data_IF_067494113275
#
_entry.id   IF_067494113275
#
_cell.length_a   1.000
_cell.length_b   1.000
_cell.length_c   1.000
_cell.angle_alpha   90.00
_cell.angle_beta   90.00
_cell.angle_gamma   90.00
#
_symmetry.space_group_name_H-M   'P 1'
#
loop_
_entity.id
_entity.type
_entity.pdbx_description
1 polymer ?
#
# COMPACT_ATOMS: atom_id res chain seq x y z
N UNK A 1 42.66 -40.80 15.83
CA UNK A 1 42.01 -40.28 14.75
C UNK A 1 42.83 -39.18 14.38
N UNK A 2 43.00 -38.85 12.87
CA UNK A 2 44.59 -37.75 13.31
C UNK A 2 43.82 -36.76 12.96
N UNK A 3 43.96 -35.37 13.28
CA UNK A 3 43.86 -34.00 13.64
C UNK A 3 43.24 -33.51 12.16
N UNK A 4 43.03 -33.61 11.07
CA UNK A 4 43.02 -33.53 9.35
C UNK A 4 41.74 -34.12 9.08
N UNK A 5 41.49 -35.66 9.67
CA UNK A 5 39.66 -36.04 9.30
C UNK A 5 38.63 -35.48 10.53
N UNK A 6 39.21 -35.33 11.92
CA UNK A 6 37.92 -34.36 12.80
C UNK A 6 37.98 -33.13 11.98
N UNK A 7 38.94 -32.29 11.18
CA UNK A 7 38.46 -31.03 10.46
C UNK A 7 37.52 -31.21 9.92
N UNK A 8 37.81 -32.21 8.73
CA UNK A 8 36.77 -32.65 7.79
C UNK A 8 35.30 -32.97 8.08
N UNK A 9 35.55 -33.66 8.89
CA UNK A 9 33.83 -34.42 9.72
C UNK A 9 33.18 -33.10 10.40
N UNK A 10 33.75 -31.88 10.71
CA UNK A 10 33.84 -30.73 11.08
C UNK A 10 32.19 -29.90 10.19
N UNK A 11 33.65 -29.71 9.06
CA UNK A 11 33.26 -29.13 7.75
C UNK A 11 31.98 -29.68 7.13
N UNK A 12 31.86 -31.34 6.98
CA UNK A 12 31.29 -31.79 6.54
C UNK A 12 29.87 -31.63 7.42
N UNK A 13 29.79 -31.29 8.60
CA UNK A 13 28.21 -30.85 9.41
C UNK A 13 28.24 -29.76 9.76
N UNK A 14 28.64 -28.58 9.40
CA UNK A 14 28.65 -27.47 9.08
C UNK A 14 27.54 -26.96 7.31
N UNK A 15 28.26 -28.04 7.00
CA UNK A 15 27.25 -27.74 5.70
C UNK A 15 25.92 -28.57 5.52
N UNK A 16 25.64 -29.32 6.23
CA UNK A 16 24.21 -29.84 6.79
C UNK A 16 23.16 -29.00 7.23
N UNK A 17 23.59 -28.27 7.69
CA UNK A 17 22.37 -27.07 8.27
C UNK A 17 22.52 -25.59 7.63
N UNK A 18 21.92 -26.54 6.33
CA UNK A 18 21.91 -25.05 5.21
C UNK A 18 19.91 -25.29 5.28
N UNK A 19 19.10 -24.96 6.59
CA UNK A 19 18.18 -24.34 6.76
C UNK A 19 17.40 -23.78 5.40
N UNK A 20 17.18 -24.24 4.26
CA UNK A 20 16.32 -23.21 3.69
C UNK A 20 14.98 -22.90 4.72
N UNK A 21 15.25 -21.72 4.82
CA UNK A 21 13.88 -20.52 5.02
C UNK A 21 13.17 -20.95 3.86
N UNK A 22 12.17 -21.92 3.87
CA UNK A 22 11.28 -21.69 3.14
C UNK A 22 10.33 -20.89 3.68
N UNK A 23 9.96 -19.80 3.56
CA UNK A 23 8.83 -18.87 3.67
C UNK A 23 7.54 -19.81 3.48
N UNK A 24 6.90 -20.03 4.43
CA UNK A 24 5.68 -20.64 4.97
C UNK A 24 5.04 -19.35 4.65
N UNK A 25 4.65 -18.63 3.16
CA UNK A 25 3.67 -18.46 2.84
C UNK A 25 2.79 -19.64 3.60
N UNK A 26 1.90 -19.38 4.69
CA UNK A 26 0.84 -19.90 4.98
C UNK A 26 -0.33 -19.79 4.05
N UNK A 27 -1.01 -20.57 3.22
CA UNK A 27 -2.29 -20.74 2.40
C UNK A 27 -3.01 -19.86 3.12
N UNK A 28 -3.03 -18.46 3.05
CA UNK A 28 -4.38 -17.70 2.78
C UNK A 28 -5.36 -17.87 2.20
N UNK A 29 -6.41 -18.95 2.48
CA UNK A 29 -6.87 -19.43 1.01
C UNK A 29 -7.46 -18.23 0.65
N UNK A 30 -7.65 -18.60 -0.44
CA UNK A 30 -8.33 -17.12 -1.14
C UNK A 30 -9.57 -16.69 -1.03
N UNK A 31 -10.00 -18.01 -0.43
CA UNK A 31 -11.55 -17.88 -0.19
C UNK A 31 -11.81 -16.61 1.36
N UNK A 32 -10.58 -16.87 1.97
CA UNK A 32 -10.59 -16.01 3.11
C UNK A 32 -10.35 -14.08 2.92
N UNK A 33 -9.58 -13.97 1.86
CA UNK A 33 -9.31 -12.71 1.47
C UNK A 33 -10.37 -11.82 0.94
N UNK A 34 -11.21 -12.69 0.28
CA UNK A 34 -12.46 -11.84 -0.18
C UNK A 34 -13.58 -11.34 0.78
N UNK A 35 -13.50 -12.49 1.90
CA UNK A 35 -14.71 -12.09 3.39
C UNK A 35 -13.83 -10.55 3.89
N UNK A 36 -14.98 -10.03 4.93
CA UNK A 36 -14.55 -9.15 5.91
C UNK A 36 -13.18 -9.72 6.96
N UNK A 37 -12.41 -9.14 7.58
CA UNK A 37 -11.33 -9.00 8.39
C UNK A 37 -11.65 -9.29 10.03
N UNK A 38 -11.22 -10.26 10.66
CA UNK A 38 -11.47 -10.39 12.14
C UNK A 38 -11.97 -9.34 13.04
N UNK A 39 -11.67 -7.96 12.39
CA UNK A 39 -12.00 -6.96 13.27
C UNK A 39 -12.85 -5.87 13.35
N UNK A 40 -13.34 -5.36 14.18
CA UNK A 40 -14.83 -4.72 13.77
C UNK A 40 -13.58 -3.31 13.21
N UNK A 41 -14.60 -2.11 12.30
CA UNK A 41 -14.21 -1.33 11.85
C UNK A 41 -14.69 0.17 12.32
N UNK A 42 -14.16 1.35 12.82
CA UNK A 42 -14.87 2.84 12.95
C UNK A 42 -14.28 3.38 12.00
N UNK A 43 -14.63 4.74 12.04
CA UNK A 43 -14.44 6.07 10.99
C UNK A 43 -14.25 7.09 11.74
N UNK A 44 -13.19 7.70 11.32
CA UNK A 44 -13.31 9.46 11.72
C UNK A 44 -12.90 9.94 10.25
N UNK A 45 -13.17 11.74 10.55
CA UNK A 45 -13.46 12.62 9.67
C UNK A 45 -12.90 13.43 9.85
N UNK A 46 -13.28 14.79 9.01
CA UNK A 46 -13.07 16.17 9.49
C UNK A 46 -13.51 16.71 10.80
N UNK A 47 -14.97 16.33 10.91
CA UNK A 47 -15.70 16.43 11.99
C UNK A 47 -14.92 16.40 13.09
N UNK A 48 -14.62 15.06 13.28
CA UNK A 48 -13.29 14.10 14.32
C UNK A 48 -12.27 14.65 14.81
N UNK A 49 -12.11 15.92 13.65
CA UNK A 49 -10.95 16.74 13.84
C UNK A 49 -9.81 16.18 12.92
N UNK A 50 -9.91 15.47 12.00
CA UNK A 50 -8.67 15.16 11.01
C UNK A 50 -8.68 16.18 10.27
N UNK A 51 -7.42 16.49 9.85
CA UNK A 51 -6.68 17.29 8.80
C UNK A 51 -7.38 17.08 7.58
N UNK A 52 -7.85 18.66 6.81
CA UNK A 52 -8.33 18.38 5.34
C UNK A 52 -7.21 18.88 4.46
N UNK A 53 -6.15 18.16 3.40
CA UNK A 53 -4.97 18.83 2.96
C UNK A 53 -4.14 19.47 3.70
N UNK A 54 -3.24 20.67 2.66
CA UNK A 54 -3.37 21.33 1.20
C UNK A 54 -4.01 20.91 0.42
N UNK A 55 -3.08 19.61 0.02
CA UNK A 55 -2.98 18.75 -1.41
C UNK A 55 -4.23 18.34 -1.73
N UNK A 56 -4.92 17.22 -0.81
CA UNK A 56 -6.63 16.63 -1.06
C UNK A 56 -7.71 17.47 -0.32
N UNK A 57 -8.64 16.91 -0.74
CA UNK A 57 -10.23 17.79 -0.13
C UNK A 57 -11.11 16.42 -0.05
N UNK A 58 -10.99 16.87 1.37
CA UNK A 58 -12.08 15.52 1.86
C UNK A 58 -11.26 14.09 2.19
N UNK A 59 -11.47 13.59 3.66
CA UNK A 59 -10.92 12.42 4.01
C UNK A 59 -12.08 11.73 5.14
N UNK A 60 -11.60 10.13 4.58
CA UNK A 60 -12.52 9.43 5.68
C UNK A 60 -11.21 8.58 6.19
N UNK A 61 -10.62 8.19 7.25
CA UNK A 61 -10.27 7.33 8.33
C UNK A 61 -11.10 5.78 8.61
N UNK A 62 -10.58 4.68 8.14
CA UNK A 62 -11.65 3.63 8.70
C UNK A 62 -10.26 2.86 9.34
N UNK A 63 -10.17 2.65 10.40
CA UNK A 63 -9.33 1.63 11.25
C UNK A 63 -10.06 0.61 12.15
N UNK A 64 -9.08 -0.28 12.50
CA UNK A 64 -9.45 -1.67 13.34
C UNK A 64 -9.75 -1.29 14.46
N UNK A 65 -10.95 -1.42 15.35
CA UNK A 65 -10.86 -1.67 17.10
C UNK A 65 -10.62 -2.78 17.48
N UNK A 66 -9.94 -2.98 18.43
CA UNK A 66 -9.75 -3.87 19.28
C UNK A 66 -7.98 -5.21 19.35
N UNK A 67 -7.14 -4.26 18.36
CA UNK A 67 -5.84 -4.72 18.01
C UNK A 67 -5.09 -4.39 18.79
N UNK A 68 -4.24 -4.75 19.49
CA UNK A 68 -3.21 -4.04 20.20
C UNK A 68 -1.76 -3.54 19.94
N UNK A 69 -1.60 -4.01 18.36
CA UNK A 69 -0.13 -4.42 17.93
C UNK A 69 -0.04 -3.21 17.15
N UNK A 70 0.76 -2.26 16.84
CA UNK A 70 1.31 -1.41 15.96
C UNK A 70 0.18 -1.68 14.60
N UNK A 71 -0.36 -0.60 14.39
CA UNK A 71 -1.39 -0.89 12.84
C UNK A 71 -0.40 -0.54 11.63
N UNK A 72 -0.67 -0.56 10.72
CA UNK A 72 0.46 -0.39 9.15
C UNK A 72 -1.35 0.52 8.78
N UNK A 73 -0.71 1.39 7.39
CA UNK A 73 -1.48 2.22 7.22
C UNK A 73 -1.51 2.06 5.70
N UNK A 74 -3.07 2.41 4.85
CA UNK A 74 -2.69 2.94 3.37
C UNK A 74 -3.63 4.13 3.55
N UNK A 75 -3.03 4.94 2.00
CA UNK A 75 -3.93 5.70 1.92
C UNK A 75 -4.32 5.72 0.22
N UNK A 76 -5.84 6.24 0.05
CA UNK A 76 -6.00 5.34 -1.58
C UNK A 76 -6.76 6.95 -1.72
N UNK A 77 -6.69 7.17 -3.34
CA UNK A 77 -6.72 7.96 -4.10
C UNK A 77 -7.81 7.58 -5.42
N UNK A 78 -9.01 8.15 -5.55
CA UNK A 78 -9.82 7.76 -6.83
C UNK A 78 -9.35 8.06 -8.22
N UNK A 79 -9.80 7.85 -9.33
CA UNK A 79 -9.43 7.70 -10.57
C UNK A 79 -9.93 9.08 -10.81
N UNK A 80 -9.71 9.26 -12.38
CA UNK A 80 -10.16 11.16 -13.44
C UNK A 80 -11.25 10.69 -12.95
N UNK A 81 -12.26 12.28 -12.83
CA UNK A 81 -13.43 12.38 -12.57
C UNK A 81 -14.12 11.74 -11.55
N UNK A 82 -13.22 10.71 -10.71
CA UNK A 82 -14.30 10.13 -10.06
C UNK A 82 -14.28 10.53 -8.60
N UNK A 83 -15.24 10.19 -7.63
CA UNK A 83 -15.27 11.04 -6.21
C UNK A 83 -14.61 10.06 -5.27
N UNK A 84 -14.38 10.22 -4.01
CA UNK A 84 -14.19 9.32 -3.14
C UNK A 84 -14.78 7.71 -2.67
N UNK A 85 -16.12 7.74 -2.87
CA UNK A 85 -17.12 6.84 -3.11
C UNK A 85 -16.79 5.78 -4.23
N UNK A 86 -16.15 5.74 -5.21
CA UNK A 86 -15.28 4.94 -6.27
C UNK A 86 -14.53 3.76 -5.67
N UNK A 87 -14.07 4.56 -4.31
CA UNK A 87 -12.96 3.24 -4.06
C UNK A 87 -13.42 3.19 -2.47
N UNK A 88 -14.47 3.71 -2.33
CA UNK A 88 -14.44 3.42 -0.30
C UNK A 88 -14.95 2.20 0.10
N UNK A 89 -15.37 1.13 -0.58
CA UNK A 89 -15.30 -0.12 -0.12
C UNK A 89 -13.89 -0.48 0.57
N UNK A 90 -12.68 -0.14 -0.32
CA UNK A 90 -11.77 -0.37 0.35
C UNK A 90 -11.02 -0.13 1.53
N UNK A 91 -12.07 1.26 2.10
CA UNK A 91 -11.63 1.18 3.86
C UNK A 91 -12.17 0.55 4.78
N UNK A 92 -13.64 -0.16 4.87
CA UNK A 92 -13.63 -1.09 5.79
C UNK A 92 -12.65 -2.29 5.46
N UNK A 93 -12.64 -2.79 4.28
CA UNK A 93 -12.09 -4.17 3.61
C UNK A 93 -10.67 -4.17 4.39
N UNK A 94 -9.81 -3.09 3.96
CA UNK A 94 -8.49 -2.85 4.77
C UNK A 94 -8.40 -2.88 6.32
N UNK A 95 -9.11 -1.78 7.05
CA UNK A 95 -9.42 -2.15 8.58
C UNK A 95 -10.11 -3.23 9.25
N UNK A 96 -10.67 -4.06 7.90
CA UNK A 96 -11.41 -5.15 9.23
C UNK A 96 -10.08 -6.01 8.97
N UNK A 97 -8.79 -5.82 8.21
CA UNK A 97 -7.92 -7.00 8.22
C UNK A 97 -6.59 -5.95 8.50
N UNK A 98 -7.03 -5.08 9.57
CA UNK A 98 -6.22 -4.98 10.41
C UNK A 98 -5.14 -3.74 10.04
N UNK A 99 -5.23 -3.14 9.21
CA UNK A 99 -4.61 -1.55 8.22
C UNK A 99 -5.53 -0.48 8.46
N UNK A 100 -4.99 0.35 9.08
CA UNK A 100 -5.69 1.64 8.80
C UNK A 100 -5.87 2.48 7.32
N UNK A 101 -6.88 2.64 6.99
CA UNK A 101 -6.81 3.15 5.51
C UNK A 101 -7.69 4.64 5.63
N UNK A 102 -7.09 5.10 4.93
CA UNK A 102 -7.30 6.30 5.11
C UNK A 102 -7.60 7.16 3.01
N UNK A 103 -9.02 7.10 2.66
CA UNK A 103 -9.94 7.25 1.45
C UNK A 103 -9.79 9.16 1.41
N UNK A 104 -9.05 9.85 0.22
CA UNK A 104 -9.01 10.84 0.31
C UNK A 104 -9.84 10.96 -1.15
N UNK A 105 -10.50 12.73 -1.26
CA UNK A 105 -10.81 13.01 -2.67
C UNK A 105 -9.84 14.34 -2.81
N UNK A 106 -9.70 14.59 -4.57
CA UNK A 106 -8.37 15.11 -5.04
C UNK A 106 -9.11 16.47 -4.67
N UNK A 107 -8.35 17.76 -4.64
CA UNK A 107 -8.70 19.45 -4.82
C UNK A 107 -9.64 19.39 -6.32
N UNK A 108 -8.68 19.15 -7.21
CA UNK A 108 -9.98 18.65 -8.48
C UNK A 108 -10.20 17.55 -8.89
N UNK A 109 -11.25 16.54 -9.31
CA UNK A 109 -11.81 15.48 -9.45
C UNK A 109 -10.58 15.22 -11.38
N UNK A 110 -10.22 16.71 -11.52
CA UNK A 110 -9.55 16.37 -13.20
C UNK A 110 -8.27 16.77 -12.96
N UNK A 111 -7.64 16.27 -11.47
CA UNK A 111 -5.77 16.04 -11.31
C UNK A 111 -5.28 15.33 -12.05
N UNK A 112 -4.32 15.05 -12.46
CA UNK A 112 -3.50 14.07 -13.41
C UNK A 112 -2.95 13.40 -12.12
N UNK A 113 -2.14 12.16 -12.70
CA UNK A 113 -1.51 11.26 -11.55
C UNK A 113 -0.43 12.15 -10.35
N UNK A 114 0.37 12.95 -10.85
CA UNK A 114 1.57 13.55 -10.53
C UNK A 114 0.76 14.65 -9.34
N UNK A 115 -0.20 14.81 -9.47
CA UNK A 115 -1.43 16.04 -8.24
C UNK A 115 -1.73 15.17 -7.45
N UNK A 116 -2.38 14.02 -7.81
CA UNK A 116 -2.58 12.79 -6.83
C UNK A 116 -2.00 11.96 -6.16
N UNK A 117 -0.07 11.90 -6.69
CA UNK A 117 0.75 11.65 -6.44
C UNK A 117 1.34 12.44 -4.60
N UNK A 118 0.90 13.91 -4.83
CA UNK A 118 1.43 14.64 -3.60
C UNK A 118 0.05 14.92 -3.11
N UNK A 119 -1.13 14.67 -3.04
CA UNK A 119 -2.29 14.19 -2.46
C UNK A 119 -2.19 12.81 -1.55
N UNK A 120 -1.71 11.93 -2.36
CA UNK A 120 -1.62 10.64 -1.18
C UNK A 120 -0.36 10.95 -0.48
N UNK A 121 0.39 11.34 -0.55
CA UNK A 121 1.91 11.81 0.43
C UNK A 121 1.13 12.76 1.70
N UNK A 122 0.43 13.76 1.03
CA UNK A 122 -0.65 14.31 2.22
C UNK A 122 -1.17 13.60 3.24
N UNK A 123 -1.83 12.91 2.54
CA UNK A 123 -2.99 12.01 3.19
C UNK A 123 -2.02 11.03 4.04
N UNK A 124 -0.65 10.60 3.80
CA UNK A 124 0.15 9.74 4.35
C UNK A 124 0.58 10.93 5.70
N UNK A 125 0.63 12.28 5.41
CA UNK A 125 1.06 13.17 6.58
C UNK A 125 -0.04 13.30 7.92
N UNK A 126 -1.47 13.36 7.07
CA UNK A 126 -2.29 13.22 8.17
C UNK A 126 -2.63 11.78 8.89
N UNK A 127 -1.85 11.01 8.28
CA UNK A 127 -1.94 9.87 9.22
C UNK A 127 -0.86 9.76 10.09
N UNK A 128 0.11 10.71 9.70
CA UNK A 128 1.64 10.75 10.60
C UNK A 128 0.91 11.75 12.29
N UNK A 129 0.12 12.80 11.89
CA UNK A 129 -0.58 13.71 12.94
C UNK A 129 -1.23 13.03 13.40
N UNK A 130 -1.75 12.14 12.77
CA UNK A 130 -2.84 11.42 13.82
C UNK A 130 -2.75 10.34 14.73
N UNK A 131 -0.98 9.69 14.75
CA UNK A 131 -0.78 9.13 15.45
C UNK A 131 0.03 9.87 16.99
N UNK A 132 0.11 10.80 16.83
CA UNK A 132 0.49 12.15 18.15
C UNK A 132 -0.80 12.71 18.49
N UNK A 133 -2.09 13.18 17.66
CA UNK A 133 -3.07 14.26 17.87
C UNK A 133 -3.52 14.02 18.83
N UNK A 134 -3.94 14.58 20.07
CA UNK A 134 -3.88 13.96 21.32
C UNK A 134 -5.88 13.62 21.73
N UNK A 135 -6.21 13.88 20.53
CA UNK A 135 -7.75 13.28 20.93
C UNK A 135 -8.20 12.24 19.43
N UNK A 136 -6.81 11.97 18.72
CA UNK A 136 -6.94 10.96 17.81
C UNK A 136 -7.33 9.82 18.50
N UNK A 137 -7.95 8.51 18.24
CA UNK A 137 -8.25 7.07 18.90
C UNK A 137 -6.68 6.28 17.95
N UNK A 138 -6.28 7.26 17.18
CA UNK A 138 -4.89 6.08 16.55
C UNK A 138 -3.96 6.32 17.68
N UNK A 139 -3.30 7.53 18.32
CA UNK A 139 -2.75 7.98 19.04
C UNK A 139 -1.75 6.66 19.59
N UNK A 140 -0.52 6.86 18.88
CA UNK A 140 0.88 6.26 19.55
C UNK A 140 0.24 4.41 18.66
N UNK A 141 -0.79 4.66 17.79
CA UNK A 141 -0.90 3.01 17.68
C UNK A 141 -0.51 2.87 15.94
N UNK A 142 -0.02 3.60 15.90
CA UNK A 142 0.26 3.19 14.22
C UNK A 142 2.68 3.40 14.10
N UNK A 143 1.91 1.91 13.47
CA UNK A 143 3.98 2.00 12.52
C UNK A 143 3.97 2.90 11.32
N UNK A 144 4.43 3.92 11.86
CA UNK A 144 5.03 5.21 10.70
C UNK A 144 6.12 4.10 9.73
N UNK A 145 6.55 3.12 10.01
CA UNK A 145 7.37 2.69 8.92
C UNK A 145 6.78 1.27 7.69
N UNK A 146 5.66 1.07 8.31
CA UNK A 146 4.44 1.47 7.29
C UNK A 146 3.74 1.59 6.91
N UNK A 147 3.51 2.65 5.88
CA UNK A 147 2.78 3.48 5.15
C UNK A 147 2.53 3.56 3.44
N UNK A 148 1.75 2.60 3.03
CA UNK A 148 1.39 2.31 2.30
C UNK A 148 0.50 2.87 1.27
N UNK A 149 1.01 3.26 0.03
CA UNK A 149 -0.14 3.79 -1.27
C UNK A 149 -0.55 2.91 -1.98
N UNK A 150 -2.04 3.45 -2.14
CA UNK A 150 -3.04 2.64 -3.57
C UNK A 150 -3.74 3.98 -4.37
N UNK A 151 -4.36 3.35 -5.17
CA UNK A 151 -5.21 4.26 -5.89
C UNK A 151 -6.05 3.66 -7.69
N UNK A 152 -6.86 4.05 -7.83
CA UNK A 152 -7.50 3.48 -8.88
C UNK A 152 -7.20 4.06 -10.47
N UNK A 153 -7.06 3.73 -11.77
CA UNK A 153 -6.80 4.63 -12.38
C UNK A 153 -5.71 5.82 -12.84
N UNK A 154 -6.29 6.90 -13.04
CA UNK A 154 -4.94 7.97 -12.45
C UNK A 154 -4.55 8.06 -11.14
N UNK A 155 -5.51 7.11 -10.28
CA UNK A 155 -5.02 7.23 -8.96
C UNK A 155 -3.78 6.50 -8.59
N UNK A 156 -4.31 5.37 -9.47
CA UNK A 156 -3.05 4.03 -9.48
C UNK A 156 -2.14 4.72 -10.05
N UNK A 157 -1.75 5.32 -10.91
CA UNK A 157 -0.52 5.63 -11.41
C UNK A 157 0.26 6.83 -10.67
N UNK A 158 -1.04 7.90 -9.59
CA UNK A 158 -0.49 8.55 -8.55
C UNK A 158 0.20 7.71 -7.70
N UNK A 159 -0.30 6.81 -7.36
CA UNK A 159 0.17 5.62 -6.34
C UNK A 159 1.78 5.35 -6.42
N UNK A 160 1.95 4.82 -7.48
CA UNK A 160 3.38 4.37 -8.19
C UNK A 160 3.69 6.06 -8.22
N UNK A 161 3.78 6.66 -8.75
CA UNK A 161 4.20 8.12 -8.65
C UNK A 161 4.97 8.54 -7.35
N UNK A 162 3.99 8.64 -6.41
CA UNK A 162 4.30 8.55 -4.47
C UNK A 162 5.05 8.14 -4.33
N UNK A 163 5.68 6.58 -4.88
CA UNK A 163 6.34 6.05 -4.28
C UNK A 163 7.82 6.20 -4.97
N UNK A 164 8.19 7.15 -6.29
CA UNK A 164 8.86 8.08 -6.69
C UNK A 164 9.80 9.07 -6.32
N UNK A 165 8.39 9.78 -5.48
CA UNK A 165 8.77 10.84 -4.88
C UNK A 165 9.21 10.66 -3.64
N UNK A 166 8.65 10.03 -2.67
CA UNK A 166 8.96 9.41 -1.80
C UNK A 166 9.11 7.74 -1.49
N UNK A 167 10.83 7.41 -1.43
CA UNK A 167 11.28 6.18 -1.17
C UNK A 167 11.20 5.23 0.08
N UNK A 168 10.52 5.81 1.02
CA UNK A 168 10.10 5.61 2.56
C UNK A 168 8.83 4.62 2.33
N UNK A 169 7.77 5.22 1.37
CA UNK A 169 7.07 4.12 0.67
C UNK A 169 6.90 2.52 1.40
N UNK A 170 6.21 1.94 2.25
CA UNK A 170 6.11 0.58 2.16
C UNK A 170 6.00 -0.44 1.37
N UNK A 171 5.11 0.15 0.60
CA UNK A 171 4.17 -0.66 -0.64
C UNK A 171 3.18 0.01 -1.39
N UNK A 172 2.98 0.10 -2.54
CA UNK A 172 2.04 0.82 -3.78
C UNK A 172 1.07 -0.78 -3.86
N UNK A 173 -0.42 -0.62 -3.84
CA UNK A 173 -1.29 -1.14 -4.65
C UNK A 173 -2.03 -0.04 -5.85
N UNK A 174 -1.35 -0.66 -7.19
CA UNK A 174 -1.89 0.21 -8.42
C UNK A 174 -3.40 -0.81 -9.01
N UNK A 175 -4.62 -0.02 -8.87
CA UNK A 175 -5.65 -0.79 -9.74
C UNK A 175 -5.93 -0.14 -10.66
N UNK A 176 -5.86 -0.63 -11.67
CA UNK A 176 -6.27 -0.52 -13.33
C UNK A 176 -4.97 0.85 -13.49
N UNK A 177 -3.95 0.84 -13.10
CA UNK A 177 -3.56 1.87 -12.92
C UNK A 177 -3.40 2.58 -14.66
N UNK A 178 -3.34 4.00 -14.58
CA UNK A 178 -2.89 4.96 -15.85
C UNK A 178 -2.62 6.00 -15.39
N UNK A 179 -0.86 6.14 -16.28
CA UNK A 179 -0.25 7.17 -16.50
C UNK A 179 0.50 7.35 -17.61
N UNK A 180 0.98 8.36 -18.60
CA UNK A 180 1.22 8.77 -19.62
C UNK A 180 2.56 8.76 -19.03
N UNK A 181 3.71 8.38 -20.00
CA UNK A 181 5.02 8.39 -19.41
C UNK A 181 5.63 7.72 -17.91
N UNK A 182 5.53 6.33 -17.54
CA UNK A 182 5.37 6.14 -16.48
C UNK A 182 7.07 5.81 -16.31
N UNK A 183 7.87 7.07 -15.32
CA UNK A 183 9.26 6.78 -14.88
C UNK A 183 8.97 6.29 -13.78
N UNK A 184 9.11 5.01 -13.90
CA UNK A 184 8.62 4.08 -12.44
C UNK A 184 9.64 3.74 -11.37
N UNK A 185 10.59 4.18 -11.50
CA UNK A 185 12.37 4.17 -10.62
C UNK A 185 12.24 4.66 -9.32
N UNK A 186 11.65 3.12 -8.59
CA UNK A 186 11.28 3.17 -7.26
C UNK A 186 11.25 2.05 -6.41
N UNK A 187 11.99 1.45 -5.55
CA UNK A 187 12.26 0.06 -4.65
C UNK A 187 10.82 -0.67 -3.89
N UNK A 188 10.30 0.10 -3.84
CA UNK A 188 9.00 0.15 -2.54
C UNK A 188 8.36 -1.11 -3.34
N UNK A 189 8.07 -2.22 -2.77
CA UNK A 189 7.11 -3.61 -3.36
C UNK A 189 5.84 -3.30 -4.15
N UNK A 190 5.18 -3.64 -5.07
CA UNK A 190 4.32 -3.18 -5.90
C UNK A 190 2.85 -3.92 -6.88
N UNK A 191 2.31 -4.25 -6.54
CA UNK A 191 0.88 -5.14 -6.39
C UNK A 191 0.27 -4.36 -7.96
N UNK A 192 -0.24 -4.87 -8.75
CA UNK A 192 -0.71 -3.93 -9.92
C UNK A 192 -1.75 -4.78 -10.04
N UNK A 193 -3.25 -4.63 -10.14
CA UNK A 193 -4.21 -4.97 -10.60
C UNK A 193 -4.29 -4.62 -12.25
N UNK A 194 -4.96 -5.42 -13.11
CA UNK A 194 -5.01 -5.13 -14.62
C UNK A 194 -6.08 -5.62 -14.93
N UNK A 195 -7.22 -4.88 -15.40
CA UNK A 195 -8.55 -5.57 -16.13
C UNK A 195 -7.94 -6.10 -17.42
N UNK A 196 -8.35 -7.11 -17.94
CA UNK A 196 -7.74 -7.98 -19.23
C UNK A 196 -9.03 -7.26 -20.25
N UNK A 197 -10.24 -6.68 -19.98
CA UNK A 197 -10.72 -5.70 -20.62
C UNK A 197 -11.24 -4.50 -20.87
N UNK A 198 -10.07 -3.43 -20.18
CA UNK A 198 -9.75 -2.45 -20.26
C UNK A 198 -9.56 -1.84 -21.33
N UNK A 199 -10.51 -0.72 -21.61
CA UNK A 199 -10.42 -0.22 -23.06
C UNK A 199 -9.97 1.17 -22.72
N UNK A 200 -10.19 1.76 -21.35
CA UNK A 200 -9.56 3.08 -20.78
C UNK A 200 -8.04 2.79 -20.35
N UNK A 201 -7.94 1.76 -19.28
CA UNK A 201 -6.05 1.49 -19.01
C UNK A 201 -5.93 0.58 -20.03
N UNK A 202 -6.13 -0.04 -21.31
CA UNK A 202 -5.49 -1.33 -21.44
C UNK A 202 -4.39 -1.91 -20.96
N UNK A 203 -3.82 -3.37 -20.39
CA UNK A 203 -3.11 -4.08 -20.23
C UNK A 203 -1.21 -3.72 -20.88
N UNK A 204 -1.34 -3.44 -22.44
CA UNK A 204 -0.79 -3.50 -23.03
C UNK A 204 -0.09 -1.74 -23.57
N UNK A 205 -1.18 -1.18 -23.03
CA UNK A 205 -0.67 0.48 -22.70
C UNK A 205 0.19 0.88 -21.29
N UNK A 206 -0.85 0.36 -20.45
CA UNK A 206 -0.43 0.71 -19.01
C UNK A 206 0.13 -0.43 -18.08
N UNK A 207 -0.73 -1.44 -17.67
CA UNK A 207 -0.09 -1.99 -16.93
C UNK A 207 0.90 -3.14 -16.83
N UNK A 208 1.32 -3.61 -18.31
CA UNK A 208 2.41 -4.24 -18.75
C UNK A 208 3.80 -3.23 -18.81
N UNK A 209 3.13 -1.89 -18.89
CA UNK A 209 4.22 -1.22 -19.42
C UNK A 209 4.54 -0.80 -17.72
N UNK A 210 4.16 -0.71 -17.19
CA UNK A 210 4.34 -0.18 -15.60
C UNK A 210 5.26 -1.45 -14.75
N UNK A 211 4.74 -2.13 -14.94
CA UNK A 211 5.62 -3.43 -14.89
C UNK A 211 6.68 -3.76 -15.01
N UNK A 212 7.16 -3.44 -16.74
CA UNK A 212 8.15 -3.80 -16.91
C UNK A 212 9.39 -2.26 -16.92
N UNK A 213 9.05 -1.29 -16.38
CA UNK A 213 9.34 -0.15 -16.22
C UNK A 213 9.69 -0.19 -14.76
N UNK A 214 8.91 -0.91 -13.97
CA UNK A 214 9.50 -0.96 -12.41
C UNK A 214 10.55 -1.63 -12.53
N UNK A 215 11.54 -1.21 -11.84
CA UNK A 215 13.18 -1.88 -11.48
C UNK A 215 12.99 -3.46 -11.61
N UNK A 216 13.85 -4.35 -11.75
CA UNK A 216 13.85 -5.63 -11.67
C UNK A 216 14.41 -6.26 -10.02
N UNK A 217 15.06 -5.26 -9.85
CA UNK A 217 15.49 -5.62 -7.73
C UNK A 217 13.95 -5.34 -7.12
N UNK A 218 13.13 -4.85 -7.67
CA UNK A 218 11.77 -4.01 -6.79
C UNK A 218 11.11 -5.26 -7.14
N UNK A 219 10.08 -5.89 -5.95
CA UNK A 219 9.32 -6.62 -5.72
C UNK A 219 8.24 -6.31 -5.72
N UNK A 220 7.66 -7.28 -7.75
CA UNK A 220 6.48 -6.50 -8.36
C UNK A 220 5.71 -7.76 -8.98
N UNK A 221 4.62 -7.69 -8.60
CA UNK A 221 3.51 -8.70 -9.23
C UNK A 221 2.30 -7.61 -10.02
N UNK A 222 2.00 -8.53 -11.46
CA UNK A 222 0.94 -7.97 -12.61
C UNK A 222 -0.24 -9.27 -12.41
#
# INVERSE_FOLDING_TARGET
MKKSQLILLLSFMLLLYSTTIVAQCNDLAIDNISNPGPYNVETITEIDGIRNGPFYFGATIYYPTNKTELLASIAIVPGFTALPSSVEDWGPFYASHGIVCIIIGTNSIYDFPEARAIALLDALETIKQENSRASSPLKDLLDLNKLAVSGWSMGGGGAQRAAVIDNTIAAVVALCPYLNDPQLNHSSPVLIFSGENDAIAPPEQQANIHYNQTPSTTNKVL
#
